data_IF_040050456427
#
_entry.id   IF_040050456427
#
_cell.length_a   1.000
_cell.length_b   1.000
_cell.length_c   1.000
_cell.angle_alpha   90.00
_cell.angle_beta   90.00
_cell.angle_gamma   90.00
#
_symmetry.space_group_name_H-M   'P 1'
#
loop_
_entity.id
_entity.type
_entity.pdbx_description
1 polymer ?
#
# COMPACT_ATOMS: atom_id res chain seq x y z
N UNK A 1 -0.21 -13.11 -31.43
CA UNK A 1 0.34 -14.82 -32.53
C UNK A 1 1.28 -15.05 -31.58
N UNK A 2 0.98 -16.50 -31.05
CA UNK A 2 1.88 -17.27 -30.12
C UNK A 2 3.07 -17.97 -30.72
N UNK A 3 3.96 -17.64 -31.29
CA UNK A 3 4.72 -17.89 -32.05
C UNK A 3 5.67 -18.81 -31.23
N UNK A 4 6.19 -20.25 -31.90
CA UNK A 4 7.42 -20.66 -31.00
C UNK A 4 8.73 -20.21 -31.80
N UNK A 5 9.60 -19.86 -31.01
CA UNK A 5 10.91 -19.51 -31.23
C UNK A 5 11.75 -20.43 -31.64
N UNK A 6 11.51 -21.86 -31.76
CA UNK A 6 12.57 -22.78 -31.91
C UNK A 6 12.24 -22.75 -33.42
N UNK A 7 10.60 -23.72 -33.49
CA UNK A 7 10.10 -24.59 -34.69
C UNK A 7 9.41 -23.52 -35.46
N UNK A 8 9.10 -22.01 -35.37
CA UNK A 8 7.76 -21.92 -35.74
C UNK A 8 6.61 -21.77 -35.35
N UNK A 9 6.02 -23.01 -35.00
CA UNK A 9 5.13 -23.23 -34.91
C UNK A 9 3.79 -21.90 -34.13
N UNK A 10 2.83 -22.00 -34.71
CA UNK A 10 1.91 -20.94 -34.05
C UNK A 10 0.52 -21.70 -33.39
N UNK A 11 0.34 -21.45 -32.49
CA UNK A 11 -0.32 -21.45 -31.42
C UNK A 11 -1.52 -20.60 -31.57
N UNK A 12 -2.72 -20.92 -31.07
CA UNK A 12 -4.23 -19.89 -31.12
C UNK A 12 -3.86 -19.22 -29.59
N UNK A 13 -3.48 -20.27 -28.24
CA UNK A 13 -3.27 -19.83 -26.88
C UNK A 13 -1.93 -19.70 -26.52
N UNK A 14 -1.85 -18.90 -25.84
CA UNK A 14 -0.73 -18.57 -24.72
C UNK A 14 -0.26 -20.22 -24.02
N UNK A 15 -1.10 -20.53 -23.46
CA UNK A 15 -1.53 -22.25 -22.84
C UNK A 15 -0.70 -22.98 -23.71
N UNK A 16 -1.51 -23.44 -24.81
CA UNK A 16 -0.84 -24.31 -26.33
C UNK A 16 0.59 -23.67 -26.72
N UNK A 17 1.05 -22.80 -27.12
CA UNK A 17 2.40 -22.47 -26.84
C UNK A 17 3.34 -23.14 -25.73
N UNK A 18 3.02 -22.82 -24.37
CA UNK A 18 3.47 -23.04 -23.28
C UNK A 18 3.47 -24.95 -22.83
N UNK A 19 2.49 -25.62 -23.75
CA UNK A 19 2.51 -27.05 -23.32
C UNK A 19 3.51 -27.29 -24.56
N UNK A 20 3.18 -26.89 -25.99
CA UNK A 20 4.19 -27.11 -26.92
C UNK A 20 5.85 -27.11 -26.37
N UNK A 21 6.37 -26.45 -25.63
CA UNK A 21 7.71 -26.15 -25.19
C UNK A 21 8.22 -27.83 -25.01
N UNK A 22 7.21 -28.75 -23.63
CA UNK A 22 7.53 -30.02 -23.62
C UNK A 22 8.07 -30.65 -24.91
N UNK A 23 7.53 -30.54 -26.05
CA UNK A 23 7.96 -30.99 -27.10
C UNK A 23 9.83 -31.20 -27.83
N UNK A 24 10.23 -29.57 -26.96
CA UNK A 24 11.39 -29.56 -27.01
C UNK A 24 12.65 -29.75 -25.85
N UNK A 25 11.56 -30.38 -25.18
CA UNK A 25 11.78 -30.59 -23.63
C UNK A 25 12.85 -29.21 -22.65
N UNK A 26 12.28 -28.23 -22.65
CA UNK A 26 12.85 -27.06 -21.87
C UNK A 26 11.22 -26.86 -21.66
N UNK A 27 11.92 -26.09 -20.23
CA UNK A 27 11.22 -25.16 -19.27
C UNK A 27 10.69 -23.92 -20.16
N UNK A 28 9.44 -23.34 -19.10
CA UNK A 28 8.97 -22.00 -19.30
C UNK A 28 10.40 -20.60 -19.11
N UNK A 29 10.85 -21.50 -18.28
CA UNK A 29 12.11 -20.40 -17.77
C UNK A 29 12.86 -20.28 -18.49
N UNK A 30 13.21 -21.40 -19.23
CA UNK A 30 14.43 -21.65 -20.20
C UNK A 30 14.02 -20.55 -21.27
N UNK A 31 13.10 -20.92 -21.81
CA UNK A 31 12.48 -20.55 -23.27
C UNK A 31 12.09 -19.05 -23.34
N UNK A 32 12.02 -18.70 -22.08
CA UNK A 32 11.71 -16.63 -21.81
C UNK A 32 13.03 -16.16 -21.44
N UNK A 33 13.88 -17.11 -20.96
CA UNK A 33 15.08 -16.31 -20.79
C UNK A 33 16.37 -16.57 -21.85
N UNK A 34 16.03 -17.43 -22.60
CA UNK A 34 16.90 -17.39 -24.19
C UNK A 34 16.46 -16.95 -25.31
N UNK A 35 14.94 -17.14 -25.37
CA UNK A 35 14.59 -16.24 -26.44
C UNK A 35 14.38 -14.64 -26.22
N UNK A 36 13.90 -14.22 -25.07
CA UNK A 36 13.73 -12.86 -24.73
C UNK A 36 14.79 -12.35 -23.55
N UNK A 37 15.73 -12.80 -23.89
CA UNK A 37 16.96 -12.07 -22.28
C UNK A 37 16.08 -10.63 -22.17
N UNK A 38 16.37 -10.79 -20.88
CA UNK A 38 16.23 -9.39 -20.44
C UNK A 38 17.10 -9.24 -19.27
N UNK A 39 17.48 -8.09 -19.17
CA UNK A 39 18.56 -7.81 -17.97
C UNK A 39 18.68 -6.93 -16.85
N UNK A 40 19.21 -6.75 -15.75
CA UNK A 40 18.67 -5.90 -15.01
C UNK A 40 19.33 -4.70 -14.98
N UNK A 41 19.03 -4.07 -15.36
CA UNK A 41 18.78 -2.24 -15.53
C UNK A 41 20.12 -1.68 -14.50
N UNK A 42 20.47 -2.39 -13.49
CA UNK A 42 21.73 -2.18 -12.64
C UNK A 42 22.72 -2.82 -12.90
N UNK A 43 22.30 -4.25 -12.55
CA UNK A 43 23.99 -4.90 -12.29
C UNK A 43 23.92 -5.83 -13.90
N UNK A 44 23.10 -5.29 -14.68
CA UNK A 44 23.70 -6.00 -16.39
C UNK A 44 23.38 -7.42 -16.42
N UNK A 45 23.51 -7.90 -15.18
CA UNK A 45 22.57 -9.53 -14.51
C UNK A 45 21.33 -9.89 -15.72
N UNK A 46 21.67 -11.64 -16.05
CA UNK A 46 20.09 -11.75 -16.23
C UNK A 46 19.07 -11.92 -15.11
N UNK A 47 18.37 -11.14 -15.72
CA UNK A 47 16.52 -11.22 -14.58
C UNK A 47 16.42 -12.68 -14.36
N UNK A 48 15.27 -12.74 -12.91
CA UNK A 48 15.34 -14.10 -12.66
C UNK A 48 13.68 -14.56 -13.06
N UNK A 49 13.41 -15.55 -13.70
CA UNK A 49 12.17 -15.90 -14.60
C UNK A 49 11.73 -16.19 -13.63
N UNK A 50 10.00 -15.86 -12.89
CA UNK A 50 8.76 -16.40 -12.30
C UNK A 50 7.61 -16.90 -13.04
N UNK A 51 7.48 -15.93 -13.48
CA UNK A 51 6.42 -15.66 -14.20
C UNK A 51 6.46 -14.86 -15.23
N UNK A 52 5.50 -15.20 -16.76
CA UNK A 52 5.95 -14.63 -18.04
C UNK A 52 5.43 -13.10 -17.56
N UNK A 53 4.66 -12.64 -17.41
CA UNK A 53 3.79 -11.09 -17.10
C UNK A 53 4.76 -10.39 -15.80
N UNK A 54 5.50 -10.72 -14.49
CA UNK A 54 6.29 -10.63 -14.10
C UNK A 54 7.79 -10.57 -14.77
N UNK A 55 8.27 -11.09 -15.42
CA UNK A 55 9.26 -11.47 -16.33
C UNK A 55 9.63 -10.05 -17.29
N UNK A 56 8.18 -9.75 -18.00
CA UNK A 56 8.21 -8.40 -18.81
C UNK A 56 7.72 -7.22 -18.33
N UNK A 57 7.30 -7.55 -17.33
CA UNK A 57 6.96 -6.17 -16.38
C UNK A 57 8.27 -5.28 -15.24
N UNK A 58 9.31 -6.07 -15.00
CA UNK A 58 10.09 -5.81 -14.02
C UNK A 58 11.66 -5.49 -14.99
N UNK A 59 12.10 -4.47 -14.55
CA UNK A 59 13.46 -3.96 -14.77
C UNK A 59 14.54 -4.43 -13.89
N UNK A 60 14.53 -4.81 -13.00
CA UNK A 60 15.19 -5.07 -11.40
C UNK A 60 14.78 -6.22 -11.03
N UNK A 61 15.54 -6.80 -10.02
CA UNK A 61 15.19 -7.77 -9.19
C UNK A 61 14.55 -7.68 -7.68
N UNK A 62 14.83 -6.42 -7.58
CA UNK A 62 13.75 -5.95 -6.41
C UNK A 62 14.12 -4.30 -5.98
N UNK A 63 13.15 -3.75 -5.31
CA UNK A 63 12.70 -1.98 -5.20
C UNK A 63 14.25 -1.85 -4.71
N UNK A 64 15.06 -2.25 -4.09
CA UNK A 64 16.50 -1.78 -3.54
C UNK A 64 17.06 -1.11 -4.93
N UNK A 65 17.93 -2.04 -6.05
CA UNK A 65 18.30 -1.98 -7.00
C UNK A 65 17.45 -0.97 -7.87
N UNK A 66 16.18 -1.01 -7.96
CA UNK A 66 15.58 0.55 -8.34
C UNK A 66 16.04 1.72 -8.30
N UNK A 67 16.04 1.71 -6.82
CA UNK A 67 15.86 3.11 -6.28
C UNK A 67 17.87 3.98 -6.70
N UNK A 68 19.12 2.69 -6.47
CA UNK A 68 20.54 2.32 -6.91
C UNK A 68 20.51 3.05 -7.84
N UNK A 69 19.78 2.13 -8.91
CA UNK A 69 19.87 2.73 -10.63
C UNK A 69 19.13 4.15 -10.16
N UNK A 70 18.37 4.80 -10.35
CA UNK A 70 17.87 5.89 -9.85
C UNK A 70 18.65 6.66 -9.47
N UNK A 71 19.79 6.41 -8.30
CA UNK A 71 20.54 7.43 -7.76
C UNK A 71 22.02 7.38 -8.84
N UNK A 72 22.20 6.26 -9.46
CA UNK A 72 23.71 6.27 -10.72
C UNK A 72 23.16 6.52 -11.77
N UNK A 73 21.90 6.98 -12.16
CA UNK A 73 21.83 7.28 -13.51
C UNK A 73 21.33 9.12 -13.33
N UNK A 74 21.75 9.47 -14.65
CA UNK A 74 21.43 11.17 -15.10
C UNK A 74 19.83 11.21 -15.05
N UNK A 75 19.50 12.07 -14.97
CA UNK A 75 18.04 13.02 -14.08
C UNK A 75 17.15 12.92 -15.44
N UNK A 76 17.21 12.97 -16.60
CA UNK A 76 16.35 12.51 -17.25
C UNK A 76 15.94 11.70 -17.63
N UNK A 77 16.91 10.57 -17.75
CA UNK A 77 16.72 8.91 -17.69
C UNK A 77 16.24 8.49 -16.56
N UNK A 78 16.67 9.17 -15.37
CA UNK A 78 15.51 8.66 -14.26
C UNK A 78 13.86 9.12 -14.32
N UNK A 79 13.53 10.69 -14.71
CA UNK A 79 12.29 11.11 -14.75
C UNK A 79 11.86 10.21 -16.02
N UNK A 80 12.31 10.20 -16.84
CA UNK A 80 11.54 9.26 -18.04
C UNK A 80 11.38 8.20 -17.28
N UNK A 81 11.66 7.40 -16.54
CA UNK A 81 11.57 5.61 -15.99
C UNK A 81 10.77 5.84 -14.92
N UNK A 82 10.52 6.57 -14.05
CA UNK A 82 10.16 6.40 -12.92
C UNK A 82 8.41 7.07 -13.58
N UNK A 83 7.99 7.99 -14.31
CA UNK A 83 6.53 8.25 -14.68
C UNK A 83 6.26 6.97 -15.82
N UNK A 84 7.04 6.43 -16.36
CA UNK A 84 6.63 5.49 -17.21
C UNK A 84 6.28 4.30 -16.06
N UNK A 85 6.80 3.91 -15.21
CA UNK A 85 6.20 3.14 -14.51
C UNK A 85 5.16 3.12 -13.25
N UNK A 86 5.20 4.65 -13.26
CA UNK A 86 3.56 4.80 -12.72
C UNK A 86 2.48 4.86 -13.64
N UNK A 87 2.67 5.08 -15.17
CA UNK A 87 1.93 5.12 -16.43
C UNK A 87 1.45 3.17 -16.21
N UNK A 88 2.57 2.70 -16.36
CA UNK A 88 2.23 1.47 -16.51
C UNK A 88 1.21 0.68 -15.65
N UNK A 89 1.74 0.92 -13.75
CA UNK A 89 0.82 0.96 -12.95
C UNK A 89 -0.67 1.03 -13.01
N UNK A 90 -0.86 2.61 -13.37
CA UNK A 90 -2.12 3.06 -13.24
C UNK A 90 -2.80 2.56 -14.63
N UNK A 91 -2.40 1.99 -15.81
CA UNK A 91 -2.87 1.37 -16.69
C UNK A 91 -3.14 -0.28 -16.28
N UNK A 92 -2.53 -0.61 -16.11
CA UNK A 92 -2.18 -2.16 -15.61
C UNK A 92 -3.49 -2.55 -14.38
N UNK A 93 -3.90 -1.52 -13.73
CA UNK A 93 -4.62 -1.56 -12.94
C UNK A 93 -5.81 -1.21 -12.74
N UNK A 94 -6.00 -0.25 -14.06
CA UNK A 94 -6.95 0.61 -13.60
C UNK A 94 -7.45 1.87 -12.97
N UNK A 95 -6.80 2.69 -12.56
CA UNK A 95 -6.24 3.13 -11.57
C UNK A 95 -6.79 4.53 -11.89
N UNK A 96 -7.89 5.37 -10.96
CA UNK A 96 -8.28 6.16 -11.08
C UNK A 96 -7.21 7.20 -10.13
N UNK A 97 -6.69 7.31 -9.27
CA UNK A 97 -6.38 7.19 -8.50
C UNK A 97 -4.21 7.32 -8.41
N UNK A 98 -3.20 8.11 -8.21
CA UNK A 98 -2.30 7.90 -8.18
C UNK A 98 -2.16 7.28 -6.59
N UNK A 99 -1.34 5.54 -6.43
CA UNK A 99 -0.78 5.13 -5.15
C UNK A 99 -0.29 5.96 -4.35
N UNK A 100 -0.56 5.19 -3.12
CA UNK A 100 -0.27 6.08 -2.09
C UNK A 100 1.44 6.04 -1.32
N UNK A 101 1.88 6.18 -1.06
CA UNK A 101 3.27 5.91 0.00
C UNK A 101 3.68 4.26 0.17
N UNK A 102 2.38 3.76 0.66
CA UNK A 102 2.53 2.23 1.09
C UNK A 102 1.93 1.81 -0.34
N UNK A 103 1.67 1.93 -1.19
CA UNK A 103 0.94 1.28 -2.44
C UNK A 103 2.98 0.93 -3.52
N UNK A 104 3.08 2.16 -3.47
CA UNK A 104 4.45 2.08 -4.08
C UNK A 104 5.45 1.80 -3.86
N UNK A 105 5.59 1.18 -2.05
CA UNK A 105 6.30 0.72 -1.34
C UNK A 105 6.54 -1.08 -2.01
N UNK A 106 5.03 -1.10 -1.82
CA UNK A 106 4.85 -3.03 -1.52
C UNK A 106 4.26 -3.27 -3.42
N UNK A 107 4.24 -2.31 -4.58
CA UNK A 107 4.24 -3.00 -5.66
C UNK A 107 5.54 -2.86 -6.02
N UNK A 108 7.04 -2.24 -5.02
CA UNK A 108 7.99 -2.03 -5.87
C UNK A 108 8.29 -1.08 -7.11
N UNK A 109 7.67 0.43 -6.66
CA UNK A 109 7.67 1.42 -7.40
C UNK A 109 8.59 2.60 -6.97
N UNK A 110 8.62 3.28 -7.76
CA UNK A 110 9.77 4.59 -7.12
C UNK A 110 8.98 5.53 -6.15
N UNK A 111 9.81 6.39 -5.21
CA UNK A 111 9.36 6.48 -3.55
C UNK A 111 8.73 8.10 -4.03
N UNK A 112 7.88 8.59 -3.38
CA UNK A 112 7.34 9.82 -3.46
C UNK A 112 8.54 10.87 -3.05
N UNK A 113 9.48 10.70 -2.74
CA UNK A 113 10.74 11.64 -2.65
C UNK A 113 11.69 11.77 -4.21
N UNK A 114 11.61 10.35 -5.16
CA UNK A 114 12.11 10.37 -6.59
C UNK A 114 10.69 11.18 -7.41
N UNK A 115 9.83 10.84 -7.37
CA UNK A 115 8.98 12.00 -7.89
C UNK A 115 8.78 13.26 -7.89
N UNK A 116 8.80 13.64 -6.35
CA UNK A 116 9.13 14.99 -5.59
C UNK A 116 10.27 15.77 -6.39
N UNK A 117 11.62 15.07 -6.39
CA UNK A 117 12.77 15.32 -6.75
C UNK A 117 12.31 15.72 -8.26
N UNK A 118 11.96 14.47 -9.07
CA UNK A 118 12.43 15.25 -10.52
C UNK A 118 11.32 15.75 -11.53
N UNK A 119 9.77 16.10 -10.73
CA UNK A 119 8.56 16.67 -10.94
C UNK A 119 7.98 17.85 -9.85
N UNK A 120 9.24 18.16 -9.42
CA UNK A 120 8.49 19.11 -8.06
C UNK A 120 7.28 18.60 -6.84
N UNK A 121 6.52 18.00 -7.49
CA UNK A 121 5.49 17.44 -6.32
C UNK A 121 5.36 15.62 -6.92
N UNK A 122 5.00 14.72 -5.58
CA UNK A 122 3.67 13.80 -6.37
C UNK A 122 2.71 14.22 -6.84
N UNK A 123 2.09 14.83 -6.91
CA UNK A 123 0.96 15.27 -7.25
C UNK A 123 1.08 15.90 -8.98
N UNK A 124 2.19 16.74 -9.03
CA UNK A 124 2.72 17.02 -10.66
C UNK A 124 2.77 15.93 -11.53
N UNK A 125 3.36 14.90 -10.97
CA UNK A 125 3.53 13.40 -11.60
C UNK A 125 2.56 12.76 -11.57
N UNK A 126 1.67 12.66 -11.03
CA UNK A 126 0.49 11.77 -11.32
C UNK A 126 -0.59 12.65 -12.42
N UNK A 127 -0.36 14.01 -12.43
CA UNK A 127 -0.86 14.55 -13.59
C UNK A 127 -0.90 14.59 -14.79
N UNK A 128 0.57 14.36 -14.65
CA UNK A 128 1.40 13.94 -16.36
C UNK A 128 0.82 12.86 -16.63
N UNK A 129 0.19 11.34 -16.03
CA UNK A 129 -0.25 10.63 -16.63
C UNK A 129 -1.75 10.60 -16.24
N UNK A 130 -2.33 11.74 -15.89
CA UNK A 130 -3.90 12.22 -15.83
C UNK A 130 -4.54 12.16 -14.75
N UNK A 131 -3.65 11.47 -13.62
CA UNK A 131 -4.13 10.96 -12.45
C UNK A 131 -3.95 12.32 -11.05
N UNK A 132 -5.20 11.77 -10.42
CA UNK A 132 -4.84 12.39 -8.92
C UNK A 132 -4.28 11.93 -7.73
N UNK A 133 -3.09 12.05 -7.09
CA UNK A 133 -2.77 11.44 -6.19
C UNK A 133 -4.02 10.96 -5.18
N UNK A 134 -3.80 9.85 -4.67
CA UNK A 134 -5.01 9.31 -3.44
C UNK A 134 -5.02 10.26 -2.27
N UNK A 135 -3.86 10.96 -1.64
CA UNK A 135 -3.51 11.63 -0.63
C UNK A 135 -2.96 12.60 -1.44
N UNK A 136 -3.21 14.52 -1.24
CA UNK A 136 -2.66 15.78 -1.75
C UNK A 136 -2.34 16.94 -0.73
N UNK A 137 -2.91 16.20 0.43
CA UNK A 137 -3.01 17.13 1.86
C UNK A 137 -1.35 17.28 2.13
N UNK A 138 -0.97 18.06 2.63
CA UNK A 138 0.38 18.24 3.94
C UNK A 138 -0.12 18.53 5.47
N UNK A 139 0.75 17.55 5.89
CA UNK A 139 0.59 16.99 7.66
C UNK A 139 0.00 18.42 7.90
N UNK A 140 -0.57 19.09 8.66
CA UNK A 140 -1.13 20.57 9.51
C UNK A 140 0.18 20.39 10.56
N UNK A 141 -0.21 21.63 10.72
CA UNK A 141 1.67 21.50 11.73
C UNK A 141 0.77 22.05 12.95
N UNK A 142 -0.44 21.84 13.17
CA UNK A 142 -1.17 21.55 14.82
C UNK A 142 -0.85 20.05 14.89
N UNK A 143 -0.46 19.30 14.37
CA UNK A 143 0.19 17.73 14.24
C UNK A 143 0.79 17.50 15.59
N UNK A 144 1.92 18.69 15.72
CA UNK A 144 2.61 18.59 16.58
C UNK A 144 2.27 19.20 18.41
N UNK A 145 1.18 19.85 17.98
CA UNK A 145 0.37 20.36 19.70
C UNK A 145 0.05 19.05 20.00
N UNK A 146 0.10 19.40 21.35
CA UNK A 146 -0.09 18.56 22.69
C UNK A 146 -1.66 18.62 22.07
N UNK A 147 -1.97 17.07 22.43
CA UNK A 147 -3.69 17.01 22.76
C UNK A 147 -4.09 17.23 24.22
N UNK A 148 -4.93 18.09 24.36
CA UNK A 148 -5.83 18.14 25.79
C UNK A 148 -6.21 17.16 26.16
N UNK A 149 -5.56 16.76 27.66
CA UNK A 149 -5.56 15.66 28.39
C UNK A 149 -7.35 15.50 28.85
N UNK A 150 -7.99 16.58 28.42
CA UNK A 150 -9.50 16.62 28.72
C UNK A 150 -10.31 16.44 27.60
N UNK A 151 -9.95 15.80 26.43
CA UNK A 151 -10.28 15.62 25.31
C UNK A 151 -11.15 14.12 25.55
N UNK A 152 -11.80 13.29 25.83
CA UNK A 152 -12.66 12.20 26.05
C UNK A 152 -12.49 11.45 24.63
N UNK A 153 -12.16 10.73 25.05
CA UNK A 153 -11.98 9.42 23.68
C UNK A 153 -13.23 8.07 24.38
N UNK A 154 -14.05 8.43 23.08
CA UNK A 154 -15.00 6.93 23.70
C UNK A 154 -14.50 5.90 23.12
N UNK A 155 -14.32 4.49 23.42
CA UNK A 155 -13.90 3.35 23.63
C UNK A 155 -15.56 2.75 23.27
N UNK A 156 -15.17 1.72 21.80
CA UNK A 156 -16.35 1.13 21.61
C UNK A 156 -16.47 -0.23 22.71
N UNK A 157 -17.94 -0.47 23.17
CA UNK A 157 -17.96 -1.68 24.37
C UNK A 157 -17.34 -2.51 23.71
N UNK A 158 -17.07 -3.21 22.59
CA UNK A 158 -16.79 -4.88 22.41
C UNK A 158 -15.15 -5.00 22.39
N UNK A 159 -14.37 -3.76 22.72
CA UNK A 159 -13.19 -3.67 22.69
C UNK A 159 -12.36 -4.03 23.42
N UNK A 160 -11.75 -5.68 23.67
CA UNK A 160 -11.65 -6.19 24.66
C UNK A 160 -10.55 -5.51 25.25
N UNK A 161 -9.40 -5.09 25.00
CA UNK A 161 -7.87 -4.59 25.21
C UNK A 161 -7.95 -3.12 25.07
N UNK A 162 -8.26 -2.09 25.38
CA UNK A 162 -8.94 -0.94 24.81
C UNK A 162 -7.14 -0.16 25.25
N UNK A 163 -6.89 0.94 24.85
CA UNK A 163 -5.65 1.74 24.81
C UNK A 163 -5.88 2.70 25.86
N UNK A 164 -5.50 3.21 27.04
CA UNK A 164 -5.23 4.21 28.29
C UNK A 164 -5.29 5.18 28.11
N UNK A 165 -6.52 6.16 27.94
CA UNK A 165 -6.31 7.43 27.81
C UNK A 165 -6.76 8.12 29.11
N UNK A 166 -6.28 9.66 29.44
CA UNK A 166 -6.13 10.55 30.59
C UNK A 166 -7.89 10.92 30.73
N UNK A 167 -8.79 11.10 29.74
CA UNK A 167 -10.09 10.87 30.00
C UNK A 167 -10.89 10.25 28.98
N UNK A 168 -11.55 8.95 29.49
CA UNK A 168 -12.23 8.37 28.37
C UNK A 168 -14.01 7.41 28.58
N UNK A 169 -14.67 6.97 28.16
CA UNK A 169 -15.83 6.91 28.25
C UNK A 169 -15.95 5.53 27.28
N UNK A 170 -16.57 4.29 28.07
CA UNK A 170 -17.31 3.22 27.41
C UNK A 170 -18.37 3.66 26.28
N UNK A 171 -18.50 3.51 25.20
CA UNK A 171 -19.86 3.86 24.67
C UNK A 171 -19.90 2.91 23.70
N UNK A 172 -21.34 2.52 22.32
CA UNK A 172 -21.58 1.67 22.00
C UNK A 172 -21.25 2.47 20.46
N UNK A 173 -20.33 2.16 19.69
CA UNK A 173 -19.92 2.90 18.45
C UNK A 173 -20.52 1.85 17.32
N UNK A 174 -21.31 2.95 15.83
CA UNK A 174 -21.34 1.68 15.03
C UNK A 174 -20.08 1.45 14.14
N UNK A 175 -18.81 2.32 14.18
CA UNK A 175 -17.48 1.26 13.77
C UNK A 175 -16.82 1.87 14.05
N UNK A 176 -15.56 1.16 14.01
CA UNK A 176 -14.65 2.07 14.56
C UNK A 176 -14.60 0.95 16.47
N UNK A 177 -13.48 1.28 16.76
CA UNK A 177 -12.75 0.96 18.34
C UNK A 177 -12.79 2.40 19.16
N UNK A 178 -12.15 3.35 18.67
CA UNK A 178 -12.25 4.78 19.03
C UNK A 178 -12.91 6.07 18.27
N UNK A 179 -13.64 6.67 18.78
CA UNK A 179 -13.99 7.96 18.31
C UNK A 179 -13.64 9.55 19.66
N UNK A 180 -13.47 10.61 19.39
CA UNK A 180 -13.83 11.56 20.17
C UNK A 180 -15.54 12.01 19.85
N UNK A 181 -15.83 12.77 20.86
CA UNK A 181 -17.17 13.75 20.11
C UNK A 181 -16.85 15.03 21.40
N UNK A 182 -18.06 15.51 21.38
CA UNK A 182 -18.83 17.06 21.91
C UNK A 182 -17.72 17.41 20.51
N UNK A 183 -16.75 18.77 21.14
CA UNK A 183 -16.72 20.01 20.30
C UNK A 183 -15.16 19.80 19.44
N UNK A 184 -14.98 18.37 19.44
CA UNK A 184 -13.84 18.00 18.45
C UNK A 184 -14.61 16.64 17.59
N UNK A 185 -15.83 16.15 17.64
CA UNK A 185 -16.63 15.23 16.90
C UNK A 185 -16.48 15.57 15.23
N UNK A 186 -15.53 14.96 14.77
CA UNK A 186 -15.51 15.01 13.27
C UNK A 186 -15.68 14.42 11.85
N UNK A 187 -16.65 13.28 12.43
CA UNK A 187 -16.94 12.53 11.84
C UNK A 187 -15.59 10.96 11.87
N UNK A 188 -14.82 11.17 12.54
CA UNK A 188 -13.44 10.27 12.47
C UNK A 188 -13.49 9.54 13.41
N UNK A 189 -12.67 8.25 12.61
CA UNK A 189 -12.67 7.12 13.75
C UNK A 189 -11.49 6.05 13.78
N UNK A 190 -11.25 5.74 14.51
CA UNK A 190 -10.09 4.33 14.58
C UNK A 190 -10.39 2.94 14.70
N UNK A 191 -10.40 2.07 14.14
CA UNK A 191 -10.01 0.82 14.18
C UNK A 191 -8.62 0.25 14.31
N UNK A 192 -8.49 -0.24 15.43
CA UNK A 192 -7.38 -0.31 16.09
C UNK A 192 -6.82 -1.90 15.85
N UNK A 193 -6.17 -2.81 15.27
CA UNK A 193 -5.52 -4.10 15.16
C UNK A 193 -4.40 -4.28 15.56
N UNK A 194 -4.38 -5.55 15.94
CA UNK A 194 -3.02 -6.46 16.18
C UNK A 194 -2.66 -6.80 15.15
N UNK A 195 -1.02 -7.55 14.62
CA UNK A 195 -1.03 -7.86 13.80
C UNK A 195 -1.97 -8.83 13.23
N UNK A 196 -2.16 -9.83 13.93
CA UNK A 196 -2.52 -10.80 13.76
C UNK A 196 -4.29 -10.82 13.06
N UNK A 197 -4.55 -9.95 13.71
CA UNK A 197 -6.14 -9.41 13.56
C UNK A 197 -6.30 -8.43 11.87
N UNK A 198 -5.02 -8.06 11.56
CA UNK A 198 -4.97 -7.28 10.47
C UNK A 198 -5.03 -7.98 9.00
N UNK A 199 -3.79 -9.40 9.16
CA UNK A 199 -3.84 -10.62 8.20
C UNK A 199 -5.18 -10.81 8.30
N UNK A 200 -5.84 -11.27 9.23
CA UNK A 200 -7.13 -12.19 9.38
C UNK A 200 -7.88 -11.17 8.92
N UNK A 201 -8.23 -10.17 9.48
CA UNK A 201 -9.08 -9.17 8.30
C UNK A 201 -9.23 -9.00 7.04
N UNK A 202 -8.12 -9.40 6.51
CA UNK A 202 -8.09 -8.95 5.05
C UNK A 202 -7.89 -10.20 4.14
N UNK A 203 -8.10 -11.03 5.06
CA UNK A 203 -8.01 -12.73 4.18
C UNK A 203 -9.38 -13.27 4.15
N UNK A 204 -9.90 -13.77 3.12
CA UNK A 204 -11.33 -15.06 3.29
C UNK A 204 -12.24 -14.25 3.70
N UNK A 205 -13.12 -14.77 4.46
CA UNK A 205 -14.46 -14.26 4.70
C UNK A 205 -14.90 -12.88 5.48
N UNK A 206 -13.74 -12.23 6.31
CA UNK A 206 -13.33 -11.74 6.78
C UNK A 206 -13.16 -10.22 6.09
N UNK A 207 -12.65 -10.31 4.70
CA UNK A 207 -12.09 -9.18 3.92
C UNK A 207 -13.84 -8.85 3.62
N UNK A 208 -14.87 -9.77 2.88
CA UNK A 208 -15.95 -8.95 3.06
C UNK A 208 -16.92 -8.12 3.61
N UNK A 209 -16.27 -9.44 5.10
CA UNK A 209 -17.09 -8.18 6.36
C UNK A 209 -16.69 -7.02 6.46
N UNK A 210 -15.19 -6.76 6.45
CA UNK A 210 -14.66 -5.70 6.84
C UNK A 210 -15.13 -4.78 5.70
N UNK A 211 -14.80 -5.13 4.24
CA UNK A 211 -15.45 -3.96 2.95
C UNK A 211 -16.71 -3.58 3.49
N UNK A 212 -17.81 -4.41 3.75
CA UNK A 212 -18.99 -3.97 4.45
C UNK A 212 -19.32 -2.44 5.38
N UNK A 213 -17.89 -2.57 6.16
CA UNK A 213 -17.89 -2.01 7.39
C UNK A 213 -17.65 -0.52 6.93
N UNK A 214 -16.63 -0.88 5.67
CA UNK A 214 -16.05 0.31 5.27
C UNK A 214 -17.17 1.14 4.18
N UNK A 215 -17.77 0.21 3.51
CA UNK A 215 -19.02 0.62 2.88
C UNK A 215 -19.65 1.57 4.05
N UNK A 216 -20.18 0.54 4.84
CA UNK A 216 -21.41 1.91 6.23
C UNK A 216 -20.36 3.65 6.73
N UNK A 217 -19.08 2.97 6.20
CA UNK A 217 -18.51 4.84 6.93
C UNK A 217 -18.58 5.40 5.51
N UNK A 218 -18.41 4.74 4.65
CA UNK A 218 -18.76 5.71 3.23
C UNK A 218 -20.04 5.91 3.36
N UNK A 219 -21.29 5.39 3.49
CA UNK A 219 -22.04 5.91 3.59
C UNK A 219 -22.76 6.94 4.64
N UNK A 220 -22.22 6.76 5.66
CA UNK A 220 -22.43 7.45 7.19
C UNK A 220 -21.84 8.92 6.67
N UNK A 221 -20.78 8.85 5.19
CA UNK A 221 -20.03 10.79 5.42
C UNK A 221 -18.77 10.33 6.01
N UNK A 222 -18.49 9.34 6.61
CA UNK A 222 -17.46 9.06 7.91
C UNK A 222 -16.19 8.49 7.84
N UNK A 223 -14.79 8.93 8.07
CA UNK A 223 -13.49 8.38 7.91
C UNK A 223 -13.28 7.45 8.88
N UNK A 224 -12.51 6.33 8.33
CA UNK A 224 -12.14 4.53 9.53
C UNK A 224 -10.24 4.88 9.34
N UNK A 225 -9.69 5.18 10.27
CA UNK A 225 -7.80 5.17 10.16
C UNK A 225 -8.16 3.64 11.15
N UNK A 226 -7.35 2.70 10.17
CA UNK A 226 -7.51 1.49 10.31
C UNK A 226 -5.79 1.48 11.20
N UNK A 227 -5.53 1.48 12.56
CA UNK A 227 -4.16 1.78 13.15
C UNK A 227 -3.91 -0.25 13.11
N UNK A 228 -2.87 -0.25 12.39
CA UNK A 228 -2.06 -1.25 13.09
C UNK A 228 -0.81 -1.63 13.87
N UNK A 229 -1.03 -2.32 15.27
CA UNK A 229 0.14 -2.16 15.99
C UNK A 229 1.71 -2.99 15.85
N UNK A 230 1.88 -2.56 14.46
CA UNK A 230 3.74 -3.11 13.85
C UNK A 230 3.66 -2.46 12.62
N UNK A 231 5.04 -2.09 12.70
CA UNK A 231 5.22 -1.22 11.37
C UNK A 231 5.81 -2.86 10.23
N UNK A 232 5.35 -2.33 9.04
CA UNK A 232 5.87 -3.34 7.71
C UNK A 232 7.01 -4.21 7.36
N UNK A 233 8.03 -3.52 7.83
CA UNK A 233 9.39 -4.18 8.30
C UNK A 233 9.27 -5.22 9.17
N UNK A 234 9.08 -5.34 10.48
CA UNK A 234 8.78 -5.74 11.48
C UNK A 234 7.57 -7.12 10.89
N UNK A 235 6.12 -6.72 10.44
CA UNK A 235 5.51 -7.50 9.98
C UNK A 235 6.53 -8.55 8.79
N UNK A 236 6.49 -8.28 8.41
CA UNK A 236 7.55 -8.64 6.70
C UNK A 236 8.55 -9.96 7.70
N UNK A 237 9.44 -9.31 8.72
CA UNK A 237 10.21 -10.25 9.53
C UNK A 237 9.55 -11.26 9.96
N UNK A 238 8.55 -11.29 10.71
CA UNK A 238 8.10 -12.35 12.02
C UNK A 238 7.04 -13.21 10.77
N UNK A 239 6.28 -12.75 9.85
CA UNK A 239 6.19 -13.50 8.97
C UNK A 239 6.90 -14.67 7.99
N UNK A 240 8.02 -14.48 7.83
CA UNK A 240 8.93 -14.93 7.05
C UNK A 240 9.89 -16.44 8.44
N UNK A 241 9.82 -15.79 9.61
CA UNK A 241 10.08 -16.95 10.32
C UNK A 241 9.20 -17.15 11.06
N UNK A 242 7.99 -17.44 11.03
CA UNK A 242 6.88 -18.09 11.33
C UNK A 242 6.71 -19.39 10.98
N UNK A 243 6.30 -20.25 11.74
CA UNK A 243 6.17 -21.81 11.01
C UNK A 243 5.13 -21.94 10.34
N UNK A 244 4.09 -20.86 10.76
CA UNK A 244 2.23 -20.75 10.00
C UNK A 244 2.77 -19.10 9.36
N UNK A 245 2.97 -19.37 7.55
CA UNK A 245 3.32 -17.86 7.16
C UNK A 245 1.91 -17.51 6.45
N UNK A 246 1.61 -16.23 6.26
CA UNK A 246 0.87 -15.97 5.47
C UNK A 246 0.96 -14.79 4.42
N UNK A 247 0.05 -15.12 3.77
CA UNK A 247 0.52 -14.75 1.94
C UNK A 247 0.29 -13.14 2.39
N UNK A 248 1.13 -12.59 2.36
CA UNK A 248 1.47 -11.43 2.29
C UNK A 248 1.21 -10.38 1.15
N UNK A 249 1.50 -10.78 0.17
CA UNK A 249 1.05 -10.62 -0.91
C UNK A 249 -0.48 -10.40 -1.58
N UNK A 250 -0.84 -11.20 -0.73
CA UNK A 250 -2.59 -11.22 -1.16
C UNK A 250 -3.43 -10.41 0.09
N UNK A 251 -2.74 -10.37 1.33
CA UNK A 251 -3.12 -9.28 2.36
C UNK A 251 -2.52 -8.01 1.72
N UNK A 252 -1.95 -7.66 1.04
CA UNK A 252 -1.45 -6.10 0.71
C UNK A 252 -2.22 -5.90 -0.86
N UNK A 253 -2.64 -6.53 -1.50
CA UNK A 253 -3.24 -6.84 -2.64
C UNK A 253 -4.89 -6.13 -2.37
N UNK A 254 -5.69 -7.02 -1.22
CA UNK A 254 -6.38 -6.75 -0.71
C UNK A 254 -6.54 -5.21 0.32
N UNK A 255 -5.25 -5.08 0.62
CA UNK A 255 -5.31 -3.66 1.53
C UNK A 255 -5.56 -2.81 0.52
N UNK A 256 -4.71 -2.88 -0.58
CA UNK A 256 -4.70 -1.55 -1.59
C UNK A 256 -6.24 -1.86 -2.91
N UNK A 257 -6.62 -2.62 -3.05
CA UNK A 257 -8.04 -3.13 -3.81
C UNK A 257 -8.94 -1.93 -2.56
N UNK A 258 -9.30 -2.03 -1.19
CA UNK A 258 -10.03 -0.98 -0.12
C UNK A 258 -9.38 0.31 -0.22
N UNK A 259 -7.95 0.51 -0.07
CA UNK A 259 -7.88 1.80 -0.07
C UNK A 259 -8.14 2.66 -1.44
N UNK A 260 -8.17 1.78 -2.39
CA UNK A 260 -8.80 2.48 -3.98
C UNK A 260 -10.62 2.40 -4.15
N UNK A 261 -10.80 1.70 -3.37
CA UNK A 261 -12.39 1.44 -3.54
C UNK A 261 -13.14 2.43 -2.13
N UNK A 262 -12.53 2.84 -1.47
CA UNK A 262 -12.86 3.50 -0.06
C UNK A 262 -12.00 4.63 0.02
N UNK A 263 -11.12 4.98 -1.09
CA UNK A 263 -10.78 6.53 -1.17
C UNK A 263 -11.61 7.61 -0.65
N UNK A 264 -11.03 8.19 -0.07
CA UNK A 264 -11.59 10.02 0.89
C UNK A 264 -12.39 9.02 1.78
N UNK A 265 -12.13 7.90 2.16
CA UNK A 265 -13.31 7.46 3.34
C UNK A 265 -12.10 5.99 4.75
N UNK A 266 -11.23 6.12 3.80
CA UNK A 266 -10.06 4.81 4.66
C UNK A 266 -8.92 5.37 4.75
N UNK A 267 -7.69 5.12 5.37
CA UNK A 267 -6.64 4.88 5.43
C UNK A 267 -5.97 3.91 6.39
N UNK A 268 -5.26 2.99 6.13
CA UNK A 268 -4.50 2.13 7.12
C UNK A 268 -3.28 2.61 7.06
N UNK A 269 -2.17 2.35 8.69
CA UNK A 269 -1.49 3.01 9.28
C UNK A 269 -0.77 2.14 9.77
N UNK A 270 0.48 2.13 9.74
CA UNK A 270 1.14 1.19 10.87
C UNK A 270 2.04 1.70 11.99
N UNK A 271 1.54 1.76 12.89
CA UNK A 271 2.66 2.43 13.67
C UNK A 271 4.06 2.53 14.83
N UNK A 272 4.30 0.71 14.02
CA UNK A 272 5.33 0.11 15.44
C UNK A 272 4.54 -0.62 16.21
N UNK A 273 3.57 -0.09 17.22
CA UNK A 273 3.54 -0.56 18.65
C UNK A 273 2.27 0.02 19.16
N UNK A 274 1.91 -0.82 20.05
CA UNK A 274 0.73 -0.07 21.00
C UNK A 274 1.26 1.31 22.05
N UNK A 275 1.88 1.28 22.27
CA UNK A 275 2.59 2.77 22.85
C UNK A 275 2.35 3.78 21.76
N UNK A 276 2.69 3.50 20.38
CA UNK A 276 3.20 4.23 19.31
C UNK A 276 1.49 4.80 18.99
N UNK A 277 0.67 3.66 18.79
CA UNK A 277 -0.38 3.77 18.64
C UNK A 277 -1.63 4.72 19.81
N UNK A 278 -1.32 4.72 21.11
CA UNK A 278 -1.82 5.36 22.00
C UNK A 278 -1.09 6.52 21.81
N UNK A 279 -0.19 7.16 21.45
CA UNK A 279 0.26 8.44 21.20
C UNK A 279 -0.48 8.88 19.82
N UNK A 280 -0.58 8.20 18.84
CA UNK A 280 -1.09 8.66 17.30
C UNK A 280 -2.61 8.83 17.41
N UNK A 281 -3.54 8.46 18.10
CA UNK A 281 -4.79 8.37 17.95
C UNK A 281 -5.37 9.24 18.37
N UNK A 282 -4.98 9.82 19.44
CA UNK A 282 -5.90 10.91 19.88
C UNK A 282 -5.71 12.19 19.20
N UNK A 283 -4.58 12.34 18.42
CA UNK A 283 -4.31 13.59 17.54
C UNK A 283 -4.99 13.22 16.08
N UNK A 284 -5.33 11.85 16.10
CA UNK A 284 -5.58 11.41 14.37
C UNK A 284 -7.51 11.96 15.06
N UNK A 285 -8.20 11.57 15.83
CA UNK A 285 -9.57 11.67 15.97
C UNK A 285 -9.90 13.55 16.29
N UNK A 286 -8.31 13.83 16.63
CA UNK A 286 -9.26 15.54 17.15
C UNK A 286 -8.36 16.51 15.89
N UNK A 287 -7.43 16.05 14.98
CA UNK A 287 -7.55 16.95 13.88
C UNK A 287 -8.29 16.42 13.05
N UNK A 288 -8.99 15.00 12.89
CA UNK A 288 -10.21 14.72 11.99
C UNK A 288 -9.76 14.93 10.51
N UNK A 289 -10.95 16.39 9.97
CA UNK A 289 -10.92 15.84 8.67
C UNK A 289 -9.70 16.39 7.88
N UNK A 290 -8.60 17.33 9.00
CA UNK A 290 -7.80 17.68 8.49
C UNK A 290 -6.64 16.51 7.87
N UNK A 291 -7.12 16.00 8.36
CA UNK A 291 -5.89 14.03 8.64
C UNK A 291 -6.51 13.59 7.16
N UNK A 292 -8.01 13.44 6.43
CA UNK A 292 -8.49 12.33 6.13
C UNK A 292 -7.52 12.29 4.21
N UNK A 293 -7.09 13.76 4.61
CA UNK A 293 -6.65 13.73 2.56
C UNK A 293 -4.50 13.82 2.70
N UNK A 294 -4.61 13.52 3.78
CA UNK A 294 -2.86 13.60 4.33
C UNK A 294 -2.54 11.84 4.24
N UNK A 295 -1.20 11.61 3.65
CA UNK A 295 -0.79 10.28 3.72
C UNK A 295 -0.17 10.41 4.64
N UNK A 296 -0.45 9.51 5.96
CA UNK A 296 -0.16 9.78 7.78
C UNK A 296 0.74 8.71 7.30
N UNK A 297 0.29 7.47 6.83
CA UNK A 297 1.59 6.36 6.60
C UNK A 297 3.24 6.80 6.38
N UNK A 298 3.32 8.18 4.94
CA UNK A 298 4.38 8.52 5.10
C UNK A 298 5.44 9.34 5.72
N UNK A 299 4.22 10.09 6.50
CA UNK A 299 5.03 10.64 7.93
C UNK A 299 5.41 9.93 8.86
N UNK A 300 4.86 8.62 9.35
CA UNK A 300 5.44 7.56 9.99
C UNK A 300 6.46 6.82 9.82
N UNK A 301 6.52 6.54 8.50
CA UNK A 301 7.83 5.88 8.16
C UNK A 301 8.60 6.84 8.07
N UNK A 302 9.03 8.23 7.76
CA UNK A 302 9.94 8.90 7.66
C UNK A 302 10.55 9.29 8.96
N UNK A 303 9.66 9.17 9.64
CA UNK A 303 9.92 9.83 11.45
C UNK A 303 9.86 11.42 11.56
N UNK A 304 8.71 11.76 11.04
CA UNK A 304 8.63 13.30 10.70
C UNK A 304 7.64 13.44 11.53
N UNK A 305 6.54 12.38 12.04
CA UNK A 305 5.75 12.36 13.71
C UNK A 305 6.09 11.02 13.82
#
# INVERSE_FOLDING_TARGET
>A
MNTCKICGETFEDEKKLHMHLRSHKITLAEYYTQYHPRYNLLTEEPLPFKNKEHYFEKDFANRKQLLEWCESNDAATVKWYILEALRKRAENKGLSLGPCHFELQSSELPTIELFQKHFSSYTQACEKIGLKPMFNSRLPDEFQNEVDSNIKIFIDTREQQPLEFACSESLKLDFGDYAVGSDHYDYTFVDRKSETDFKSTLSGKNYERFRKELQRTKDMDCYLFVVTETDVSTMESRNHWSPHTSNMKYIYHNMRVLSHEFAGHCQFIFTGGREQSQDIIPKILTLGKKLWNVDLQYYIDHKLI
#
